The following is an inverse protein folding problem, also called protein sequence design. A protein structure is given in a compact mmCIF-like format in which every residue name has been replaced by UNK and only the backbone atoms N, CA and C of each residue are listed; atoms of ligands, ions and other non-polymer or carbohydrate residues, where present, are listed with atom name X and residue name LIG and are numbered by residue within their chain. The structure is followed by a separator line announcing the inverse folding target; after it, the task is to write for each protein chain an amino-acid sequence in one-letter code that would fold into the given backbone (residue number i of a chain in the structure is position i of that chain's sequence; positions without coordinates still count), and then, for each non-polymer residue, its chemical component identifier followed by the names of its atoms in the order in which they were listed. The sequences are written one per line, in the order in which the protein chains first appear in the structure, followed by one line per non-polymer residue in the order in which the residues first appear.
data_IF_292804017633
#
_entry.id   IF_292804017633
#
_cell.length_a   1.000
_cell.length_b   1.000
_cell.length_c   1.000
_cell.angle_alpha   90.00
_cell.angle_beta   90.00
_cell.angle_gamma   90.00
#
_symmetry.space_group_name_H-M   'P 1'
#
loop_
_entity.id
_entity.type
_entity.pdbx_description
1 polymer ?
#
# COMPACT_ATOMS: atom_id res chain seq x y z
N UNK A 1 -1.95 1.24 -14.29
CA UNK A 1 -2.01 -0.20 -14.20
C UNK A 1 -2.54 -1.17 -12.80
N UNK A 2 -1.77 -0.46 -11.52
CA UNK A 2 -2.03 -0.89 -10.45
C UNK A 2 -3.48 -0.52 -10.07
N UNK A 3 -4.21 0.63 -10.72
CA UNK A 3 -5.63 0.82 -9.59
C UNK A 3 -6.75 -0.43 -10.33
N UNK A 4 -6.55 -0.57 -11.41
CA UNK A 4 -7.80 -1.78 -11.61
C UNK A 4 -7.18 -2.58 -10.38
N UNK A 5 -6.39 -3.48 -10.65
CA UNK A 5 -6.31 -4.75 -9.63
C UNK A 5 -6.49 -4.53 -8.22
N UNK A 6 -6.23 -3.06 -7.53
CA UNK A 6 -6.58 -3.01 -6.24
C UNK A 6 -8.52 -3.01 -6.26
N UNK A 7 -8.82 -2.24 -7.27
CA UNK A 7 -10.14 -2.15 -7.26
C UNK A 7 -11.26 -3.57 -7.24
N UNK A 8 -10.72 -4.50 -8.41
CA UNK A 8 -11.27 -5.91 -8.68
C UNK A 8 -10.77 -6.66 -6.86
N UNK A 9 -9.51 -6.44 -6.53
CA UNK A 9 -9.07 -6.93 -5.37
C UNK A 9 -10.46 -6.32 -3.95
N UNK A 10 -10.91 -5.54 -4.01
CA UNK A 10 -11.55 -4.60 -3.13
C UNK A 10 -13.55 -5.32 -3.38
N UNK A 11 -13.37 -5.56 -4.82
CA UNK A 11 -14.19 -6.01 -5.09
C UNK A 11 -14.72 -7.58 -4.59
N UNK A 12 -12.93 -8.05 -4.72
CA UNK A 12 -13.64 -9.53 -4.15
C UNK A 12 -13.59 -10.46 -2.83
N UNK A 13 -12.71 -9.47 -1.84
CA UNK A 13 -12.47 -9.43 -0.61
C UNK A 13 -13.57 -8.47 0.21
N UNK A 14 -14.42 -7.38 -0.37
CA UNK A 14 -15.07 -6.85 0.31
C UNK A 14 -14.53 -6.07 1.34
N UNK A 15 -15.43 -6.28 2.24
CA UNK A 15 -14.62 -5.00 3.62
C UNK A 15 -14.02 -5.33 4.96
N UNK A 16 -13.14 -6.97 3.98
CA UNK A 16 -12.35 -7.08 4.92
C UNK A 16 -10.96 -6.86 5.18
N UNK A 17 -10.81 -5.87 3.71
CA UNK A 17 -9.33 -4.82 3.25
C UNK A 17 -9.86 -3.16 3.47
N UNK A 18 -9.13 -2.66 3.84
CA UNK A 18 -9.18 -1.42 3.29
C UNK A 18 -7.77 -1.26 2.85
N UNK A 19 -8.64 -0.25 1.65
CA UNK A 19 -7.35 -0.09 0.46
C UNK A 19 -6.75 1.43 0.48
N UNK A 20 -6.32 1.66 0.89
CA UNK A 20 -5.53 3.34 1.22
C UNK A 20 -4.68 3.78 0.38
N UNK A 21 -4.61 4.78 -0.60
CA UNK A 21 -3.68 5.24 -1.82
C UNK A 21 -3.12 6.46 -0.63
N UNK A 22 -1.85 6.14 -0.47
CA UNK A 22 -0.95 7.31 0.29
C UNK A 22 -0.26 8.33 -1.12
N UNK A 23 0.12 9.26 -0.69
CA UNK A 23 0.98 10.37 -1.58
C UNK A 23 2.43 10.90 -0.85
N UNK A 24 3.00 10.15 -0.94
CA UNK A 24 4.84 10.14 -0.22
C UNK A 24 5.50 11.87 0.07
N UNK A 25 5.17 11.74 -1.09
CA UNK A 25 5.45 13.45 -0.97
C UNK A 25 5.07 14.54 -0.47
N UNK A 26 3.58 14.40 0.30
CA UNK A 26 2.61 15.02 0.97
C UNK A 26 3.29 14.49 2.85
N UNK A 27 3.53 13.25 2.43
CA UNK A 27 3.80 12.51 3.74
C UNK A 27 5.39 11.91 3.97
N UNK A 28 6.24 12.74 4.13
CA UNK A 28 7.75 12.46 3.95
C UNK A 28 7.96 11.69 5.49
N UNK A 29 7.11 12.19 6.93
CA UNK A 29 7.63 11.36 7.97
C UNK A 29 7.16 9.92 7.86
N UNK A 30 5.80 9.42 7.08
CA UNK A 30 5.81 8.19 7.00
C UNK A 30 6.42 7.80 5.82
N UNK A 31 7.22 8.13 5.25
CA UNK A 31 7.98 7.87 3.79
C UNK A 31 9.22 7.35 4.66
N UNK A 32 9.87 8.08 5.18
CA UNK A 32 10.96 7.56 6.26
C UNK A 32 11.12 6.91 7.54
N UNK A 33 9.53 6.83 7.51
CA UNK A 33 9.10 5.62 9.08
C UNK A 33 9.44 4.00 8.10
N UNK A 34 8.80 4.21 7.29
CA UNK A 34 8.72 2.96 6.75
C UNK A 34 9.82 2.51 5.54
N UNK A 35 10.85 3.17 5.04
CA UNK A 35 11.83 3.31 4.66
C UNK A 35 11.23 2.99 2.91
N UNK A 36 10.38 4.30 2.38
CA UNK A 36 10.34 3.78 1.52
C UNK A 36 10.93 4.73 0.17
N UNK A 37 11.84 3.79 -0.42
CA UNK A 37 12.79 4.64 -1.60
C UNK A 37 12.43 4.49 -2.74
N UNK A 38 11.13 4.00 -3.12
CA UNK A 38 11.07 3.54 -4.66
C UNK A 38 9.34 3.48 -4.98
N UNK A 39 8.89 4.07 -5.52
CA UNK A 39 7.41 4.03 -6.46
C UNK A 39 6.59 3.01 -7.17
N UNK A 40 5.84 2.41 -7.72
CA UNK A 40 4.86 2.15 -6.07
C UNK A 40 5.41 1.10 -5.05
N UNK A 41 5.35 1.24 -3.99
CA UNK A 41 5.21 0.54 -2.82
C UNK A 41 3.74 -0.17 -2.37
N UNK A 42 3.37 -1.38 -2.01
CA UNK A 42 2.50 -2.15 -1.79
C UNK A 42 2.93 -2.36 0.08
N UNK A 43 2.25 -2.13 1.02
CA UNK A 43 2.47 -2.89 2.35
C UNK A 43 1.05 -2.97 2.77
N UNK A 44 0.73 -4.32 3.39
CA UNK A 44 0.01 -4.81 4.28
C UNK A 44 0.15 -4.42 5.63
N UNK A 45 -0.88 -4.28 6.33
CA UNK A 45 -0.78 -4.36 7.73
C UNK A 45 -2.20 -4.85 8.38
N UNK A 46 -1.75 -5.58 9.47
CA UNK A 46 -2.79 -5.78 10.39
C UNK A 46 -2.25 -5.51 11.59
N UNK A 47 -3.56 -5.19 12.79
CA UNK A 47 -3.32 -4.44 14.19
C UNK A 47 -1.88 -3.47 14.07
N UNK A 48 -1.77 -2.73 13.41
CA UNK A 48 -0.73 -2.16 13.37
C UNK A 48 0.63 -2.70 12.78
N UNK A 49 1.03 -3.77 12.42
CA UNK A 49 2.12 -4.41 11.86
C UNK A 49 2.05 -4.44 10.53
N UNK A 50 3.35 -4.45 9.69
CA UNK A 50 3.52 -4.27 8.55
C UNK A 50 3.54 -6.07 8.45
N UNK A 51 2.91 -6.77 7.84
CA UNK A 51 2.64 -8.26 7.70
C UNK A 51 3.49 -9.07 6.17
N UNK A 52 3.43 -7.67 5.16
CA UNK A 52 3.88 -7.61 3.83
C UNK A 52 4.43 -6.48 3.18
N UNK A 53 5.64 -6.61 2.29
CA UNK A 53 5.71 -5.61 1.23
C UNK A 53 6.41 -6.05 0.23
N UNK A 54 6.07 -4.88 -0.46
CA UNK A 54 6.77 -4.98 -2.38
C UNK A 54 7.10 -3.57 -2.55
N UNK A 55 7.74 -3.71 -3.05
CA UNK A 55 8.57 -2.15 -3.15
C UNK A 55 8.65 -2.33 -5.09
N UNK A 56 8.45 -1.74 -5.99
CA UNK A 56 8.53 -1.13 -7.50
C UNK A 56 7.75 -2.48 -8.20
N UNK A 57 7.58 -2.09 -9.62
CA UNK A 57 6.68 -2.72 -10.57
C UNK A 57 7.58 -3.59 -10.98
N UNK A 58 6.93 -5.19 -10.96
CA UNK A 58 7.57 -6.02 -11.56
C UNK A 58 6.62 -6.37 -12.98
#
# INVERSE_FOLDING_TARGET
MMPPILAELQSSIGNKVIIMKMDIDRNPQTARQYSIQSVPTLMLFRDGKVLWRQSGIM
#
